data_IF_141372318830
#
_entry.id   IF_141372318830
#
_cell.length_a   1.000
_cell.length_b   1.000
_cell.length_c   1.000
_cell.angle_alpha   90.00
_cell.angle_beta   90.00
_cell.angle_gamma   90.00
#
_symmetry.space_group_name_H-M   'P 1'
#
loop_
_entity.id
_entity.type
_entity.pdbx_description
1 polymer ?
#
# COMPACT_ATOMS: atom_id res chain seq x y z
N UNK A 1 -2.03 16.91 5.96
CA UNK A 1 -2.72 15.55 6.26
C UNK A 1 -2.39 14.92 5.29
N UNK A 2 -1.18 13.93 5.54
CA UNK A 2 -0.70 12.70 4.84
C UNK A 2 -2.14 11.34 5.08
N UNK A 3 -2.83 11.60 4.13
CA UNK A 3 -2.98 10.94 3.30
C UNK A 3 -2.78 9.39 3.04
N UNK A 4 -3.15 8.03 3.65
CA UNK A 4 -2.11 6.89 3.25
C UNK A 4 -3.36 5.74 2.62
N UNK A 5 -3.52 5.65 1.62
CA UNK A 5 -4.47 4.80 1.09
C UNK A 5 -3.90 3.29 0.81
N UNK A 6 -4.29 2.11 1.28
CA UNK A 6 -3.67 0.59 0.62
C UNK A 6 -4.84 0.07 0.14
N UNK A 7 -4.16 0.28 -1.36
CA UNK A 7 -5.21 -0.72 -2.35
C UNK A 7 -4.55 -2.14 -1.89
N UNK A 8 -5.70 -2.89 -1.56
CA UNK A 8 -6.19 -3.88 -1.40
C UNK A 8 -6.78 -4.77 -2.00
N UNK A 9 -6.82 -6.40 -2.06
CA UNK A 9 -8.03 -6.89 -2.56
C UNK A 9 -8.41 -7.87 -1.92
N UNK A 10 -10.07 -8.88 -1.81
CA UNK A 10 -10.38 -9.29 -1.26
C UNK A 10 -9.76 -10.99 -0.44
N UNK A 11 -8.35 -11.31 -1.32
CA UNK A 11 -7.88 -12.45 -0.75
C UNK A 11 -6.30 -12.29 -1.20
N UNK A 12 -5.42 -11.65 -0.34
CA UNK A 12 -4.52 -11.40 -0.37
C UNK A 12 -3.37 -11.56 1.00
N UNK A 13 -2.97 -12.67 1.50
CA UNK A 13 -1.64 -12.19 2.48
C UNK A 13 -1.01 -11.33 2.65
N UNK A 14 -0.28 -10.51 1.59
CA UNK A 14 0.64 -9.41 1.93
C UNK A 14 -0.05 -8.44 2.66
N UNK A 15 -1.77 -8.52 1.98
CA UNK A 15 -2.51 -7.04 2.47
C UNK A 15 -2.77 -7.18 3.74
N UNK A 16 -2.96 -8.36 4.04
CA UNK A 16 -3.11 -8.72 5.53
C UNK A 16 -1.61 -8.04 6.52
N UNK A 17 -0.75 -8.53 6.68
CA UNK A 17 0.41 -8.32 6.94
C UNK A 17 0.92 -6.69 6.63
N UNK A 18 0.46 -6.05 5.77
CA UNK A 18 1.17 -4.39 5.65
C UNK A 18 -0.03 -3.42 6.58
N UNK A 19 -1.50 -4.04 6.39
CA UNK A 19 -2.53 -3.41 7.48
C UNK A 19 -1.72 -3.68 8.88
N UNK A 20 -1.47 -4.90 8.81
CA UNK A 20 -1.32 -4.90 10.58
C UNK A 20 -0.24 -4.01 10.66
N UNK A 21 0.92 -4.04 10.16
CA UNK A 21 2.05 -3.07 10.52
C UNK A 21 1.81 -1.62 10.67
N UNK A 22 0.62 -1.07 9.43
CA UNK A 22 0.69 0.31 9.46
C UNK A 22 -0.48 0.57 10.47
N UNK A 23 -1.64 -0.52 11.35
CA UNK A 23 -2.03 -0.09 12.79
C UNK A 23 -1.01 -0.86 13.82
N UNK A 24 -0.35 -1.34 13.81
CA UNK A 24 1.04 -1.89 15.06
C UNK A 24 1.39 -0.58 15.26
N UNK A 25 2.00 0.03 14.00
CA UNK A 25 2.61 1.90 14.59
C UNK A 25 1.65 2.76 14.64
N UNK A 26 0.53 2.38 14.83
CA UNK A 26 -0.71 3.62 15.02
C UNK A 26 -0.62 4.60 13.83
N UNK A 27 -0.81 3.82 12.56
CA UNK A 27 -1.13 5.31 11.66
C UNK A 27 -2.36 4.96 11.11
N UNK A 28 -3.38 6.06 10.72
CA UNK A 28 -4.10 6.16 10.06
C UNK A 28 -4.16 5.91 8.56
N UNK A 29 -4.74 4.83 8.02
CA UNK A 29 -4.61 4.76 6.52
C UNK A 29 -6.75 4.07 5.70
N UNK A 30 -6.50 4.66 4.99
CA UNK A 30 -7.80 4.26 3.92
C UNK A 30 -7.29 2.85 3.72
N UNK A 31 -8.49 2.31 3.64
CA UNK A 31 -8.34 0.88 2.46
C UNK A 31 -9.58 0.70 1.65
N UNK A 32 -8.51 0.58 0.25
CA UNK A 32 -9.46 0.42 -1.16
C UNK A 32 -9.40 -0.51 -2.07
N UNK A 33 -10.46 -1.24 -2.80
CA UNK A 33 -10.27 -2.41 -2.97
C UNK A 33 -9.93 -2.30 -4.33
N UNK A 34 -8.80 -2.79 -4.72
CA UNK A 34 -8.01 -2.50 -5.97
C UNK A 34 -8.90 -3.28 -7.35
N UNK A 35 -10.17 -4.02 -7.04
CA UNK A 35 -10.95 -4.43 -7.94
C UNK A 35 -11.91 -3.66 -7.90
N UNK A 36 -12.36 -2.52 -7.46
CA UNK A 36 -13.01 -1.49 -8.03
C UNK A 36 -12.54 -0.50 -9.43
N UNK A 37 -13.20 -0.20 -9.76
CA UNK A 37 -13.45 0.68 -11.35
C UNK A 37 -12.78 2.35 -10.81
N UNK A 38 -12.37 2.34 -9.31
CA UNK A 38 -12.04 4.02 -8.82
C UNK A 38 -10.67 3.66 -8.63
N UNK A 39 -10.48 2.46 -8.04
CA UNK A 39 -8.94 2.15 -7.73
C UNK A 39 -8.02 1.85 -8.93
N UNK A 40 -8.51 1.17 -10.09
CA UNK A 40 -8.07 0.69 -11.22
C UNK A 40 -7.93 2.33 -11.66
N UNK A 41 -8.43 2.96 -12.27
CA UNK A 41 -8.60 4.27 -12.31
C UNK A 41 -7.35 5.29 -12.00
N UNK A 42 -7.63 5.48 -11.06
CA UNK A 42 -6.35 5.78 -9.65
C UNK A 42 -4.99 5.63 -10.24
N UNK A 43 -5.02 3.97 -9.77
CA UNK A 43 -3.65 3.38 -10.40
C UNK A 43 -3.08 3.70 -12.16
N UNK A 44 -3.70 3.55 -12.62
CA UNK A 44 -3.85 3.86 -14.29
C UNK A 44 -3.34 5.36 -14.83
N UNK A 45 -4.26 6.09 -13.91
CA UNK A 45 -3.51 7.53 -14.01
C UNK A 45 -2.51 8.21 -13.22
N UNK A 46 -2.05 7.13 -12.21
CA UNK A 46 -0.38 7.37 -11.40
C UNK A 46 0.71 6.70 -12.40
N UNK A 47 0.57 6.39 -13.56
CA UNK A 47 1.28 5.02 -14.35
C UNK A 47 1.68 3.67 -13.31
N UNK A 48 0.78 3.03 -12.56
CA UNK A 48 1.05 2.34 -11.68
C UNK A 48 0.26 0.96 -12.11
N UNK A 49 1.35 0.00 -13.09
CA UNK A 49 0.65 -0.72 -13.73
C UNK A 49 1.04 -1.90 -12.72
N UNK A 50 1.00 -2.39 -11.74
CA UNK A 50 1.09 -3.40 -10.48
C UNK A 50 -0.11 -4.56 -10.86
N UNK A 51 0.15 -5.27 -11.17
CA UNK A 51 -0.85 -7.25 -11.25
C UNK A 51 -0.89 -6.98 -9.99
N UNK A 52 -0.31 -7.20 -8.83
CA UNK A 52 0.08 -7.62 -7.55
C UNK A 52 -0.40 -6.58 -6.20
N UNK A 53 -1.36 -7.13 -5.45
CA UNK A 53 -1.41 -6.26 -4.34
C UNK A 53 -0.16 -6.73 -3.01
N UNK A 54 0.11 -5.75 -2.10
CA UNK A 54 -0.56 -4.53 -1.88
C UNK A 54 -0.12 -3.24 -2.45
N UNK A 55 -0.54 -2.12 -3.08
CA UNK A 55 -0.28 -0.96 -3.45
C UNK A 55 -0.70 -0.24 -2.01
N UNK A 56 0.98 0.40 -1.51
CA UNK A 56 0.61 1.49 -0.51
C UNK A 56 0.56 2.91 -1.39
N UNK A 57 -0.15 3.61 -1.46
CA UNK A 57 -0.43 5.32 -1.68
C UNK A 57 0.36 5.94 -0.28
N UNK A 58 0.92 7.09 -1.04
CA UNK A 58 1.11 7.85 0.64
C UNK A 58 1.27 9.46 -0.11
N UNK A 59 0.10 10.22 -0.04
CA UNK A 59 0.06 11.62 -0.29
C UNK A 59 0.02 11.49 -2.02
N UNK A 60 1.12 11.07 -2.80
CA UNK A 60 1.24 11.87 -4.30
C UNK A 60 2.48 10.55 -4.77
N UNK A 61 2.53 9.35 -4.05
CA UNK A 61 3.29 8.43 -4.30
C UNK A 61 2.58 7.00 -4.01
N UNK A 62 2.99 6.11 -4.84
CA UNK A 62 2.62 4.89 -4.85
C UNK A 62 3.60 3.81 -4.90
N UNK A 63 3.23 2.68 -4.00
CA UNK A 63 4.77 1.95 -3.74
C UNK A 63 3.79 0.48 -3.65
N UNK A 64 4.65 -0.29 -4.88
CA UNK A 64 3.92 -1.46 -4.90
C UNK A 64 4.35 -2.40 -3.91
N UNK A 65 3.66 -3.86 -4.19
CA UNK A 65 4.18 -5.05 -3.35
C UNK A 65 5.94 -4.95 -3.20
N UNK A 66 6.41 -4.95 -4.28
CA UNK A 66 7.98 -5.29 -4.60
C UNK A 66 9.21 -3.88 -4.66
N UNK A 67 8.21 -3.08 -3.66
CA UNK A 67 9.23 -2.24 -3.10
C UNK A 67 9.16 -2.21 -1.35
N UNK A 68 7.68 -2.24 -0.85
CA UNK A 68 7.74 -2.98 0.19
C UNK A 68 8.20 -4.55 1.17
N UNK A 69 7.80 -5.36 -0.10
CA UNK A 69 8.15 -6.41 0.63
C UNK A 69 9.47 -6.94 -0.47
N UNK A 70 9.98 -7.89 0.65
CA UNK A 70 11.23 -8.29 0.05
C UNK A 70 10.85 -9.94 -0.32
N UNK A 71 10.60 -10.20 -1.04
CA UNK A 71 9.91 -11.29 -1.80
C UNK A 71 8.66 -11.65 -0.81
N UNK A 72 8.47 -12.53 0.09
CA UNK A 72 7.20 -13.32 0.81
C UNK A 72 7.24 -12.54 2.17
N UNK A 73 8.27 -11.20 2.53
CA UNK A 73 8.58 -11.19 3.74
C UNK A 73 8.75 -9.41 3.83
N UNK A 74 7.64 -8.76 4.52
CA UNK A 74 7.30 -7.26 4.20
C UNK A 74 9.02 -6.28 5.18
N UNK A 75 9.16 -5.58 4.43
CA UNK A 75 10.47 -5.00 5.25
C UNK A 75 9.78 -3.86 6.01
N UNK A 76 9.90 -3.90 7.61
CA UNK A 76 9.60 -3.20 7.92
C UNK A 76 9.87 -1.78 8.60
N UNK A 77 11.56 -1.76 8.72
CA UNK A 77 12.41 -0.59 8.15
C UNK A 77 11.55 -0.20 6.73
N UNK A 78 11.48 -0.34 5.58
CA UNK A 78 11.80 0.21 4.26
C UNK A 78 9.86 0.81 4.87
N UNK A 79 9.22 0.27 5.28
CA UNK A 79 7.63 1.06 5.35
C UNK A 79 7.96 1.88 6.86
N UNK A 80 8.97 1.88 7.28
CA UNK A 80 9.14 3.32 8.53
C UNK A 80 9.75 4.17 7.88
N UNK A 81 10.72 4.07 7.21
CA UNK A 81 11.09 4.58 6.28
C UNK A 81 10.94 5.83 5.50
N UNK A 82 9.97 4.98 4.51
CA UNK A 82 8.90 5.84 3.49
C UNK A 82 7.86 6.67 4.27
N UNK A 83 7.39 6.47 5.90
CA UNK A 83 6.23 6.80 6.77
C UNK A 83 7.31 7.93 7.56
N UNK A 84 8.44 8.12 8.04
CA UNK A 84 8.80 9.14 8.47
C UNK A 84 9.80 10.45 7.70
N UNK A 85 9.84 10.24 6.57
CA UNK A 85 9.71 11.00 4.95
C UNK A 85 8.18 11.92 4.85
N UNK A 86 7.39 11.23 5.36
CA UNK A 86 6.16 12.05 4.60
C UNK A 86 5.97 13.34 5.54
#
# INVERSE_FOLDING_TARGET
MSQITIYSTKVCPNCQILKKILSDSGIAYNEMDMSTPAALTELTMNSVFTMSAPVLQIQNRFYTTKELFNGDTIDRQKVEDIIAGM
#
